data_IF_475427572313
#
_entry.id   IF_475427572313
#
_cell.length_a   1.000
_cell.length_b   1.000
_cell.length_c   1.000
_cell.angle_alpha   90.00
_cell.angle_beta   90.00
_cell.angle_gamma   90.00
#
_symmetry.space_group_name_H-M   'P 1'
#
loop_
_entity.id
_entity.type
_entity.pdbx_description
1 polymer ?
#
# COMPACT_ATOMS: atom_id res chain seq x y z
N UNK A 1 -56.99 5.39 3.79
CA UNK A 1 -55.68 4.62 3.45
C UNK A 1 -54.81 5.61 2.52
N UNK A 2 -53.73 5.69 3.27
CA UNK A 2 -52.42 6.75 3.12
C UNK A 2 -51.48 6.10 2.26
N UNK A 3 -51.63 6.39 0.83
CA UNK A 3 -50.51 5.51 -0.11
C UNK A 3 -49.22 5.94 0.54
N UNK A 4 -48.66 5.54 0.62
CA UNK A 4 -47.25 5.57 1.15
C UNK A 4 -46.37 5.76 -0.30
N UNK A 5 -45.55 7.16 -0.12
CA UNK A 5 -45.00 7.65 -1.26
C UNK A 5 -43.90 6.65 -1.57
N UNK A 6 -43.85 6.45 -3.05
CA UNK A 6 -42.55 5.34 -3.24
C UNK A 6 -41.26 5.72 -2.25
N UNK A 7 -40.75 6.87 -2.39
CA UNK A 7 -39.45 7.11 -1.46
C UNK A 7 -39.59 6.34 -0.01
N UNK A 8 -40.36 6.21 0.66
CA UNK A 8 -40.78 5.89 1.95
C UNK A 8 -41.05 4.28 1.83
N UNK A 9 -41.32 3.46 1.23
CA UNK A 9 -40.89 2.50 0.37
C UNK A 9 -39.35 2.08 0.74
N UNK A 10 -38.96 2.42 -0.06
CA UNK A 10 -37.50 2.06 -0.66
C UNK A 10 -36.79 2.39 0.80
N UNK A 11 -36.88 3.96 1.33
CA UNK A 11 -36.21 3.82 2.91
C UNK A 11 -36.47 2.87 3.21
N UNK A 12 -37.83 2.60 3.69
CA UNK A 12 -38.15 0.98 4.83
C UNK A 12 -37.22 -0.77 4.06
N UNK A 13 -37.30 -0.38 2.62
CA UNK A 13 -36.65 -1.93 2.07
C UNK A 13 -34.93 -1.41 2.49
N UNK A 14 -34.49 -0.36 2.62
CA UNK A 14 -32.96 -0.37 2.95
C UNK A 14 -32.63 -0.58 4.15
N UNK A 15 -33.40 0.24 5.02
CA UNK A 15 -33.25 0.33 6.45
C UNK A 15 -33.41 -1.81 7.56
N UNK A 16 -34.22 -2.39 6.79
CA UNK A 16 -34.64 -3.72 6.69
C UNK A 16 -33.52 -4.33 6.48
N UNK A 17 -32.73 -3.92 5.18
CA UNK A 17 -31.82 -4.61 4.30
C UNK A 17 -30.90 -4.38 5.47
N UNK A 18 -30.52 -3.56 5.93
CA UNK A 18 -29.15 -3.34 6.87
C UNK A 18 -29.83 -3.98 8.38
N UNK A 19 -30.70 -4.17 8.37
CA UNK A 19 -31.01 -4.56 10.47
C UNK A 19 -30.76 -5.77 9.98
N UNK A 20 -31.07 -6.70 8.95
CA UNK A 20 -30.71 -7.61 8.50
C UNK A 20 -29.57 -8.69 8.54
N UNK A 21 -28.60 -7.77 7.63
CA UNK A 21 -27.29 -7.90 7.16
C UNK A 21 -26.68 -7.34 8.59
N UNK A 22 -26.83 -7.34 9.48
CA UNK A 22 -25.74 -7.34 10.83
C UNK A 22 -24.78 -6.61 10.66
N UNK A 23 -23.78 -6.86 11.49
CA UNK A 23 -22.78 -5.82 11.68
C UNK A 23 -22.06 -6.46 10.49
N UNK A 24 -21.21 -5.46 9.56
CA UNK A 24 -20.39 -5.15 8.41
C UNK A 24 -20.57 -4.04 8.17
N UNK A 25 -19.90 -3.59 6.97
CA UNK A 25 -19.40 -2.89 5.77
C UNK A 25 -20.47 -2.65 5.35
N UNK A 26 -20.87 -1.33 4.97
CA UNK A 26 -21.82 -1.35 3.84
C UNK A 26 -21.91 0.06 2.84
N UNK A 27 -22.00 -0.08 1.68
CA UNK A 27 -21.45 0.76 0.23
C UNK A 27 -23.25 1.12 -0.44
N UNK A 28 -22.89 2.20 -1.31
CA UNK A 28 -24.18 2.37 -1.98
C UNK A 28 -24.08 1.51 -3.04
N UNK A 29 -22.99 0.90 -3.37
CA UNK A 29 -23.39 -0.46 -4.77
C UNK A 29 -23.71 -1.89 -3.44
N UNK A 30 -24.23 -1.57 -2.26
CA UNK A 30 -24.85 -2.50 -2.14
C UNK A 30 -26.28 -2.15 -2.09
N UNK A 31 -27.09 -1.68 -2.54
CA UNK A 31 -27.78 -0.94 -3.11
C UNK A 31 -28.39 -0.64 -4.56
N UNK A 32 -27.51 -1.33 -5.68
CA UNK A 32 -27.60 -0.98 -6.80
C UNK A 32 -29.10 -1.12 -7.42
N UNK A 33 -29.71 -1.79 -7.04
CA UNK A 33 -31.54 -2.70 -6.93
C UNK A 33 -32.14 -0.91 -6.73
N UNK A 34 -31.52 -0.49 -6.52
CA UNK A 34 -32.22 1.08 -5.82
C UNK A 34 -32.31 2.57 -6.20
N UNK A 35 -32.60 3.59 -6.01
CA UNK A 35 -32.36 5.01 -6.53
C UNK A 35 -30.97 5.11 -6.09
N UNK A 36 -30.08 5.83 -6.82
CA UNK A 36 -28.67 6.56 -5.70
C UNK A 36 -29.22 7.70 -4.52
N UNK A 37 -29.57 8.51 -4.85
CA UNK A 37 -30.60 9.88 -4.36
C UNK A 37 -31.12 9.02 -3.05
N UNK A 38 -32.00 7.73 -3.31
CA UNK A 38 -32.73 7.62 -2.17
C UNK A 38 -31.96 6.63 -1.36
N UNK A 39 -30.69 5.72 -1.86
CA UNK A 39 -30.15 5.31 -0.69
C UNK A 39 -29.13 6.01 -0.18
N UNK A 40 -28.72 7.70 -0.45
CA UNK A 40 -27.55 8.61 -0.30
C UNK A 40 -28.66 9.00 0.85
N UNK A 41 -29.29 9.48 0.59
CA UNK A 41 -30.57 10.40 1.57
C UNK A 41 -30.88 9.02 3.15
N UNK A 42 -31.45 7.87 2.43
CA UNK A 42 -31.69 7.27 3.70
C UNK A 42 -30.19 6.79 4.62
N UNK A 43 -29.26 6.40 3.74
CA UNK A 43 -27.91 6.22 4.65
C UNK A 43 -27.47 7.52 5.61
N UNK A 44 -27.42 8.40 4.91
CA UNK A 44 -27.13 9.75 5.77
C UNK A 44 -28.20 9.90 6.82
N UNK A 45 -29.55 9.70 6.56
CA UNK A 45 -30.36 9.22 7.71
C UNK A 45 -30.26 8.60 9.43
N UNK A 46 -29.64 7.17 8.39
CA UNK A 46 -29.73 6.31 9.36
C UNK A 46 -27.86 6.34 10.02
N UNK A 47 -26.79 7.47 9.40
CA UNK A 47 -25.73 7.92 10.24
C UNK A 47 -26.63 8.85 10.93
N UNK A 48 -27.35 9.84 11.08
CA UNK A 48 -27.60 11.02 11.97
C UNK A 48 -28.41 10.37 12.75
N UNK A 49 -29.19 9.01 13.22
CA UNK A 49 -29.74 8.55 14.51
C UNK A 49 -28.94 7.48 14.82
N UNK A 50 -27.72 7.33 14.24
CA UNK A 50 -26.47 6.40 14.88
C UNK A 50 -26.74 5.36 14.82
N UNK A 51 -27.33 4.86 13.83
CA UNK A 51 -27.73 2.91 13.30
C UNK A 51 -26.46 2.72 12.54
N UNK A 52 -26.08 3.80 11.96
CA UNK A 52 -24.41 3.34 11.47
C UNK A 52 -24.01 4.33 11.20
N UNK A 53 -22.59 4.40 11.72
CA UNK A 53 -21.49 4.83 11.54
C UNK A 53 -21.00 5.33 10.35
N UNK A 54 -20.40 6.46 9.95
CA UNK A 54 -19.87 6.98 8.39
C UNK A 54 -18.54 6.86 8.38
N UNK A 55 -17.71 6.04 8.22
CA UNK A 55 -16.40 5.53 8.27
C UNK A 55 -15.73 6.93 7.28
N UNK A 56 -16.11 6.73 5.65
CA UNK A 56 -15.68 7.64 4.93
C UNK A 56 -16.64 7.88 3.82
N UNK A 57 -16.46 8.70 2.70
CA UNK A 57 -17.71 9.08 1.67
C UNK A 57 -17.99 7.60 0.85
N UNK A 58 -19.38 7.68 1.10
CA UNK A 58 -20.20 6.29 0.47
C UNK A 58 -19.94 4.70 1.36
N UNK A 59 -19.17 4.77 2.73
CA UNK A 59 -18.95 3.83 3.51
C UNK A 59 -19.32 4.04 4.56
N UNK A 60 -20.25 2.85 5.39
CA UNK A 60 -20.46 3.36 6.42
C UNK A 60 -20.89 1.74 7.09
N UNK A 61 -20.64 1.75 8.43
CA UNK A 61 -20.74 0.50 9.33
C UNK A 61 -21.77 0.32 10.12
N UNK A 62 -22.56 -0.73 10.37
CA UNK A 62 -23.37 -0.93 11.57
C UNK A 62 -22.56 -1.89 12.85
N UNK A 63 -22.67 -1.03 13.51
CA UNK A 63 -22.26 -1.61 14.88
C UNK A 63 -22.46 -2.36 15.55
N UNK A 64 -22.17 -3.77 16.31
CA UNK A 64 -23.39 -4.16 17.05
C UNK A 64 -22.80 -4.11 18.63
N UNK A 65 -23.59 -3.74 19.60
CA UNK A 65 -23.70 -3.54 21.03
C UNK A 65 -23.38 -4.51 21.47
N UNK A 66 -22.16 -4.56 22.62
CA UNK A 66 -21.22 -5.50 23.19
C UNK A 66 -21.48 -5.20 25.08
N UNK A 67 -20.94 -5.65 25.77
CA UNK A 67 -20.78 -5.55 26.82
C UNK A 67 -19.57 -4.44 27.19
N UNK A 68 -19.03 -4.28 25.80
CA UNK A 68 -17.33 -3.19 25.94
C UNK A 68 -17.52 -1.86 25.61
N UNK A 69 -19.07 -1.98 24.92
CA UNK A 69 -19.55 -0.50 23.90
C UNK A 69 -20.06 -1.43 22.38
N UNK A 70 -19.91 -0.49 21.66
CA UNK A 70 -20.16 -0.79 20.17
C UNK A 70 -18.85 -1.42 19.66
N UNK A 71 -18.94 -2.32 18.60
CA UNK A 71 -18.09 -3.69 18.05
C UNK A 71 -17.47 -2.24 17.00
N UNK A 72 -16.27 -2.40 16.72
CA UNK A 72 -15.60 -2.23 15.52
C UNK A 72 -15.47 -2.92 14.12
N UNK A 73 -15.64 -2.08 13.17
CA UNK A 73 -15.23 -3.27 11.74
C UNK A 73 -13.43 -4.15 12.23
N UNK A 74 -13.69 -5.02 11.66
CA UNK A 74 -12.07 -5.63 12.11
C UNK A 74 -11.12 -4.94 10.77
N UNK A 75 -9.79 -4.96 11.15
CA UNK A 75 -9.14 -4.50 10.18
C UNK A 75 -9.41 -5.22 9.31
N UNK A 76 -9.19 -6.54 8.61
CA UNK A 76 -9.22 -7.11 8.06
C UNK A 76 -10.59 -6.89 6.64
N UNK A 77 -11.60 -6.90 7.41
CA UNK A 77 -12.64 -6.39 6.88
C UNK A 77 -12.35 -4.98 6.26
N UNK A 78 -11.64 -3.80 6.86
CA UNK A 78 -11.30 -3.01 6.63
C UNK A 78 -9.92 -2.85 5.18
N UNK A 79 -9.04 -3.88 5.46
CA UNK A 79 -8.55 -3.78 4.18
C UNK A 79 -8.88 -4.09 3.05
N UNK A 80 -9.79 -5.63 3.10
CA UNK A 80 -10.47 -5.77 2.03
C UNK A 80 -11.07 -4.82 1.10
N UNK A 81 -11.69 -3.59 1.35
CA UNK A 81 -13.02 -2.54 1.62
C UNK A 81 -11.88 -1.40 0.82
N UNK A 82 -10.79 -0.95 1.34
CA UNK A 82 -9.92 0.00 1.27
C UNK A 82 -9.31 -0.79 -0.44
N UNK A 83 -9.46 -2.19 -0.33
CA UNK A 83 -8.64 -2.80 -1.45
C UNK A 83 -9.00 -2.85 -2.28
N UNK A 84 -10.59 -2.83 -2.52
CA UNK A 84 -11.68 -2.92 -3.99
C UNK A 84 -11.51 -1.82 -4.61
N UNK A 85 -10.92 -0.68 -3.99
CA UNK A 85 -11.41 0.56 -4.91
C UNK A 85 -9.70 1.35 -5.34
N UNK A 86 -8.80 0.71 -4.13
CA UNK A 86 -7.30 1.27 -4.52
C UNK A 86 -6.53 0.32 -3.94
N UNK A 87 -5.58 0.09 -4.95
CA UNK A 87 -4.24 -0.65 -4.10
C UNK A 87 -3.93 -0.43 -3.15
N UNK A 88 -3.49 -0.82 -1.82
CA UNK A 88 -2.56 -0.87 -0.58
C UNK A 88 -1.73 -1.69 -0.31
N UNK A 89 -0.51 -1.02 -0.38
CA UNK A 89 0.63 -2.13 -0.46
C UNK A 89 1.00 -1.83 1.58
N UNK A 90 2.09 -2.62 2.20
CA UNK A 90 2.77 -2.59 2.85
C UNK A 90 3.97 -1.35 2.71
N UNK A 91 4.30 -0.82 3.73
CA UNK A 91 5.17 0.19 4.09
C UNK A 91 6.01 0.20 5.02
N UNK A 92 7.41 0.96 4.79
CA UNK A 92 7.92 0.96 6.20
C UNK A 92 8.56 -0.47 6.60
N UNK A 93 8.74 -0.06 7.68
CA UNK A 93 8.71 -1.71 8.84
C UNK A 93 8.09 -2.77 8.68
N UNK A 94 6.67 -2.72 8.07
CA UNK A 94 5.38 -4.05 7.77
C UNK A 94 6.37 -4.00 6.53
N UNK A 95 6.32 -3.76 5.63
CA UNK A 95 7.44 -4.01 4.57
C UNK A 95 8.41 -4.66 4.73
N UNK A 96 9.39 -4.05 5.74
CA UNK A 96 10.52 -4.71 5.87
C UNK A 96 10.26 -6.52 6.59
N UNK A 97 9.60 -6.24 7.37
CA UNK A 97 8.89 -7.46 8.42
C UNK A 97 8.31 -8.42 7.16
N UNK A 98 7.58 -8.15 6.36
CA UNK A 98 7.06 -9.09 5.49
C UNK A 98 7.90 -9.52 4.76
N UNK A 99 9.08 -8.89 4.20
CA UNK A 99 10.30 -9.96 3.60
C UNK A 99 11.27 -10.20 4.12
N UNK A 100 11.12 -10.36 5.53
CA UNK A 100 12.14 -10.75 7.23
C UNK A 100 13.53 -10.01 6.79
N UNK A 101 13.32 -8.79 6.76
CA UNK A 101 14.35 -8.10 6.97
C UNK A 101 14.69 -7.54 8.75
N UNK A 102 13.57 -7.55 9.13
CA UNK A 102 13.49 -7.09 10.82
C UNK A 102 12.31 -7.68 11.55
N UNK A 103 11.97 -8.37 12.28
CA UNK A 103 11.18 -9.19 13.36
C UNK A 103 10.39 -8.02 13.86
N UNK A 104 11.05 -6.30 13.93
CA UNK A 104 9.95 -5.56 14.73
C UNK A 104 8.61 -5.62 14.03
N UNK A 105 7.21 -5.11 15.32
CA UNK A 105 6.31 -4.65 14.69
C UNK A 105 6.36 -3.55 14.75
N UNK A 106 5.74 -2.64 13.58
CA UNK A 106 5.75 -1.19 13.54
C UNK A 106 4.47 -0.59 14.50
N UNK A 107 5.36 0.00 15.67
CA UNK A 107 4.43 1.13 16.48
C UNK A 107 3.11 1.86 16.17
N UNK A 108 2.84 2.03 14.66
CA UNK A 108 2.28 2.68 14.09
C UNK A 108 2.25 2.55 12.17
N UNK A 109 1.15 1.89 11.61
CA UNK A 109 0.93 1.69 10.59
C UNK A 109 1.43 2.08 9.33
N UNK A 110 2.24 1.55 8.83
CA UNK A 110 2.48 2.33 7.55
C UNK A 110 2.53 1.74 6.05
N UNK A 111 1.72 2.38 5.31
CA UNK A 111 1.30 2.02 3.66
C UNK A 111 1.17 3.33 2.77
N UNK A 112 1.39 1.72 1.32
CA UNK A 112 1.81 2.83 0.13
C UNK A 112 0.19 2.64 -0.73
N UNK A 113 0.45 3.54 -1.58
CA UNK A 113 -0.82 3.32 -2.22
C UNK A 113 -0.83 4.32 -4.20
N UNK A 114 -1.18 3.90 -4.59
CA UNK A 114 -1.18 5.23 -6.06
C UNK A 114 -2.00 5.83 -5.60
N UNK A 115 -3.30 5.85 -4.94
CA UNK A 115 -4.08 7.12 -4.69
C UNK A 115 -3.81 8.43 -3.84
N UNK A 116 -4.64 9.44 -4.37
CA UNK A 116 -4.26 11.10 -3.96
C UNK A 116 -4.58 10.63 -2.18
N UNK A 117 -4.86 9.74 -2.05
CA UNK A 117 -5.21 9.75 -0.08
C UNK A 117 -6.10 8.48 0.41
N UNK A 118 -5.88 8.00 1.43
CA UNK A 118 -6.86 6.78 1.53
C UNK A 118 -7.48 7.36 2.85
N UNK A 119 -8.77 6.97 3.30
CA UNK A 119 -9.82 7.41 4.09
C UNK A 119 -9.52 6.77 5.84
N UNK A 120 -8.76 7.75 6.41
CA UNK A 120 -8.08 8.03 8.00
C UNK A 120 -8.85 6.76 8.82
N UNK A 121 -9.84 6.78 9.18
CA UNK A 121 -11.14 6.32 9.92
C UNK A 121 -11.09 4.38 9.20
N UNK A 122 -10.71 4.14 8.58
CA UNK A 122 -10.32 2.77 7.43
C UNK A 122 -9.41 2.49 8.01
N UNK A 123 -8.08 2.94 8.15
CA UNK A 123 -6.73 2.46 7.71
C UNK A 123 -6.07 2.72 9.06
N UNK A 124 -7.16 3.86 10.03
CA UNK A 124 -6.25 3.86 11.76
C UNK A 124 -5.86 5.29 11.31
N UNK A 125 -6.24 6.22 11.86
CA UNK A 125 -5.71 7.90 12.40
C UNK A 125 -4.28 8.18 12.64
N UNK A 126 -3.84 6.90 12.90
CA UNK A 126 -1.47 6.84 13.52
C UNK A 126 -1.14 6.30 12.42
N UNK A 127 -2.02 5.36 11.19
CA UNK A 127 -0.80 4.87 9.90
C UNK A 127 -1.02 6.21 9.20
N UNK A 128 0.62 5.82 9.00
CA UNK A 128 1.00 7.00 7.85
C UNK A 128 1.27 6.42 6.86
N UNK A 129 0.55 7.36 5.81
CA UNK A 129 0.11 6.74 4.07
C UNK A 129 1.26 7.39 3.18
N UNK A 130 2.28 7.06 2.66
CA UNK A 130 2.55 7.35 1.15
C UNK A 130 1.68 7.41 -0.07
N UNK A 131 1.25 8.13 -0.22
CA UNK A 131 0.11 8.46 -1.11
C UNK A 131 1.03 8.66 -2.79
N UNK A 132 0.38 8.73 -3.73
CA UNK A 132 1.22 9.15 -4.94
C UNK A 132 2.32 8.00 -5.90
N UNK A 133 2.07 6.88 -5.15
CA UNK A 133 3.13 6.14 -5.43
C UNK A 133 2.50 5.94 -7.24
N UNK A 134 3.39 5.76 -8.01
CA UNK A 134 2.95 5.11 -9.40
C UNK A 134 1.91 4.56 -9.56
N UNK A 135 1.08 4.50 -10.87
CA UNK A 135 -0.12 3.79 -11.10
C UNK A 135 0.14 2.39 -11.59
N UNK A 136 1.46 2.48 -11.98
CA UNK A 136 2.37 1.04 -11.96
C UNK A 136 2.48 0.08 -11.41
N UNK A 137 2.42 0.64 -10.12
CA UNK A 137 2.41 -0.27 -8.42
C UNK A 137 0.89 -1.47 -8.46
N UNK A 138 0.01 -0.97 -8.93
CA UNK A 138 -1.26 -1.78 -9.18
C UNK A 138 -1.08 -3.30 -9.97
N UNK A 139 -0.13 -3.04 -10.73
CA UNK A 139 -0.08 -4.14 -11.21
C UNK A 139 1.55 -5.47 -10.41
N UNK A 140 1.44 -4.90 -9.25
CA UNK A 140 2.38 -5.70 -8.63
C UNK A 140 1.98 -6.80 -7.67
N UNK A 141 2.17 -7.43 -7.07
CA UNK A 141 2.16 -8.07 -5.79
C UNK A 141 2.68 -7.78 -4.55
N UNK A 142 1.95 -7.80 -3.62
CA UNK A 142 2.01 -7.35 -2.22
C UNK A 142 4.06 -7.49 -1.90
N UNK A 143 4.45 -8.51 -2.12
CA UNK A 143 6.26 -8.62 -1.87
C UNK A 143 6.65 -7.91 -2.92
N UNK A 144 6.40 -7.69 -4.33
CA UNK A 144 6.85 -6.57 -5.29
C UNK A 144 6.82 -5.34 -4.42
N UNK A 145 5.65 -4.48 -4.11
CA UNK A 145 5.53 -3.22 -3.61
C UNK A 145 6.28 -3.22 -2.56
N UNK A 146 6.61 -4.48 -1.63
CA UNK A 146 6.96 -4.08 -0.23
C UNK A 146 8.71 -4.26 -0.25
N UNK A 147 9.23 -5.15 -1.60
CA UNK A 147 10.72 -4.92 -1.87
C UNK A 147 10.84 -3.37 -2.92
N UNK A 148 9.74 -3.15 -3.82
CA UNK A 148 10.33 -1.18 -4.05
C UNK A 148 10.32 -0.45 -2.89
N UNK A 149 8.96 -0.42 -1.80
CA UNK A 149 8.85 0.45 -0.84
C UNK A 149 10.60 0.23 -0.07
N UNK A 150 11.08 -0.48 -0.03
CA UNK A 150 12.16 -0.93 0.59
C UNK A 150 13.46 -0.66 -0.04
N UNK A 151 13.11 -0.95 -1.21
CA UNK A 151 14.39 0.18 -2.41
C UNK A 151 14.62 1.47 -2.21
N UNK A 152 13.59 1.90 -2.33
CA UNK A 152 13.13 3.25 -2.13
C UNK A 152 13.42 4.07 -0.71
N UNK A 153 13.39 2.87 0.16
CA UNK A 153 14.11 3.34 1.68
C UNK A 153 15.76 2.94 1.68
N UNK A 154 16.68 2.85 0.62
CA UNK A 154 17.80 2.43 0.76
C UNK A 154 17.84 0.98 1.49
N UNK A 155 17.36 0.35 2.15
CA UNK A 155 17.30 -0.54 2.83
C UNK A 155 17.38 0.03 4.33
N UNK A 156 16.92 1.18 4.97
CA UNK A 156 17.04 1.66 6.16
C UNK A 156 15.83 0.70 7.11
N UNK A 157 15.00 0.17 6.70
CA UNK A 157 14.33 -0.16 7.84
C UNK A 157 14.74 -2.36 7.52
N UNK A 158 15.90 -2.62 6.91
CA UNK A 158 16.53 -3.56 7.77
C UNK A 158 17.31 -3.57 9.22
N UNK A 159 17.36 -4.65 10.15
CA UNK A 159 18.24 -4.99 11.06
C UNK A 159 18.95 -5.73 11.16
N UNK A 160 19.15 -6.60 9.93
CA UNK A 160 20.72 -7.43 8.84
C UNK A 160 21.41 -6.33 8.81
N UNK A 161 22.65 -6.76 9.08
CA UNK A 161 24.21 -6.29 8.38
C UNK A 161 23.84 -5.94 6.77
N UNK A 162 24.76 -4.73 6.33
CA UNK A 162 24.57 -4.31 5.13
C UNK A 162 24.74 -5.90 4.25
N UNK A 163 25.81 -6.72 4.33
CA UNK A 163 25.99 -8.16 3.83
C UNK A 163 24.88 -8.48 3.95
N UNK A 164 24.63 -8.70 4.91
CA UNK A 164 22.80 -9.64 4.86
C UNK A 164 21.57 -8.95 4.08
N UNK A 165 21.82 -7.91 3.97
CA UNK A 165 20.33 -6.86 3.63
C UNK A 165 20.65 -7.56 1.77
N UNK A 166 21.80 -6.90 1.24
CA UNK A 166 22.07 -7.20 0.07
C UNK A 166 21.56 -8.55 -0.55
N UNK A 167 22.32 -9.74 0.44
CA UNK A 167 22.39 -11.28 0.05
C UNK A 167 21.16 -12.03 -0.21
N UNK A 168 20.19 -11.40 1.25
CA UNK A 168 18.60 -11.25 1.07
C UNK A 168 17.46 -11.02 0.24
N UNK A 169 18.00 -9.93 -0.08
CA UNK A 169 17.29 -9.14 -1.25
C UNK A 169 17.73 -9.58 -2.58
N UNK A 170 18.82 -9.91 -3.15
CA UNK A 170 18.88 -10.58 -4.10
C UNK A 170 18.48 -12.29 -4.23
N UNK A 171 18.64 -12.79 -2.86
CA UNK A 171 17.70 -13.83 -2.81
C UNK A 171 16.04 -13.74 -3.23
N UNK A 172 15.33 -12.79 -3.23
CA UNK A 172 14.34 -12.33 -2.78
C UNK A 172 13.62 -12.13 -4.52
N UNK A 173 14.40 -11.42 -5.05
CA UNK A 173 14.40 -10.91 -6.34
C UNK A 173 14.53 -11.82 -7.30
N UNK A 174 15.64 -12.85 -7.32
CA UNK A 174 15.76 -14.48 -7.95
C UNK A 174 14.56 -15.51 -8.11
N UNK A 175 13.72 -15.19 -6.98
CA UNK A 175 12.75 -15.70 -7.03
C UNK A 175 11.61 -15.39 -7.36
N UNK A 176 10.51 -16.14 -8.42
CA UNK A 176 9.04 -15.89 -8.73
C UNK A 176 9.03 -14.84 -10.02
N UNK A 177 10.46 -14.27 -10.47
CA UNK A 177 10.03 -13.32 -11.52
C UNK A 177 9.89 -12.20 -11.09
N UNK A 178 10.39 -12.20 -9.76
CA UNK A 178 10.16 -10.38 -8.91
C UNK A 178 10.58 -9.62 -9.64
N UNK A 179 12.29 -9.44 -10.14
CA UNK A 179 13.37 -8.64 -10.74
C UNK A 179 12.74 -8.33 -11.72
N UNK A 180 11.93 -9.23 -12.77
CA UNK A 180 11.42 -9.02 -14.13
C UNK A 180 10.32 -7.66 -13.71
N UNK A 181 9.47 -8.20 -12.97
CA UNK A 181 8.02 -7.31 -12.60
C UNK A 181 8.39 -5.99 -11.50
N UNK A 182 9.50 -5.87 -11.47
CA UNK A 182 10.27 -4.10 -10.73
C UNK A 182 11.09 -3.65 -12.08
N UNK A 183 11.71 -4.43 -12.82
CA UNK A 183 11.69 -4.00 -14.07
C UNK A 183 10.94 -3.17 -14.89
N UNK A 184 10.05 -4.08 -15.51
CA UNK A 184 8.56 -3.53 -16.36
C UNK A 184 8.44 -1.90 -15.62
N UNK A 185 8.46 -1.81 -14.16
CA UNK A 185 7.72 -0.68 -13.34
C UNK A 185 8.87 -0.15 -13.01
N UNK A 186 10.19 -0.04 -13.26
CA UNK A 186 11.39 0.55 -12.95
C UNK A 186 11.15 2.20 -13.96
N UNK A 187 11.07 2.39 -14.45
CA UNK A 187 10.82 3.62 -15.44
C UNK A 187 9.79 4.66 -14.53
N UNK A 188 8.92 4.48 -14.33
CA UNK A 188 7.78 5.09 -13.07
C UNK A 188 8.86 5.31 -12.06
N UNK A 189 9.75 4.73 -11.69
CA UNK A 189 11.03 5.02 -10.62
C UNK A 189 11.30 6.33 -10.15
N UNK A 190 11.64 6.51 -8.90
CA UNK A 190 12.93 8.00 -8.97
C UNK A 190 14.03 7.02 -9.50
N UNK A 191 14.94 8.14 -10.39
CA UNK A 191 16.15 7.84 -10.42
C UNK A 191 17.68 7.15 -9.64
N UNK A 192 17.29 7.59 -8.43
CA UNK A 192 18.07 6.64 -7.23
C UNK A 192 17.22 5.15 -7.19
N UNK A 193 16.18 4.59 -7.29
CA UNK A 193 15.39 3.52 -7.23
C UNK A 193 15.68 2.84 -8.90
N UNK A 194 16.30 3.60 -9.60
CA UNK A 194 15.94 3.02 -11.05
C UNK A 194 17.55 2.28 -11.36
N UNK A 195 18.34 3.18 -10.52
CA UNK A 195 19.78 2.92 -10.52
C UNK A 195 20.49 1.79 -9.74
N UNK A 196 19.55 1.38 -8.24
CA UNK A 196 19.79 0.76 -7.41
C UNK A 196 19.32 -1.08 -8.19
N UNK A 197 18.07 -0.51 -8.83
CA UNK A 197 17.47 -1.70 -9.34
C UNK A 197 18.94 -2.29 -10.80
N UNK A 198 19.08 -0.93 -11.40
CA UNK A 198 20.33 -1.22 -13.02
C UNK A 198 21.28 -2.25 -11.96
N UNK A 199 21.89 -2.28 -10.16
CA UNK A 199 23.10 -2.59 -9.57
C UNK A 199 22.54 -3.89 -9.35
N UNK A 200 21.04 -4.41 -8.72
CA UNK A 200 20.42 -5.43 -8.48
C UNK A 200 20.68 -6.35 -10.08
N UNK A 201 20.34 -5.95 -11.07
CA UNK A 201 19.77 -6.76 -12.20
C UNK A 201 21.26 -6.99 -12.79
N UNK A 202 22.36 -6.60 -12.58
CA UNK A 202 23.14 -6.46 -12.77
C UNK A 202 24.45 -7.66 -12.34
N UNK A 203 24.21 -7.33 -10.60
CA UNK A 203 24.87 -8.73 -9.93
C UNK A 203 24.24 -9.95 -10.37
N UNK A 204 22.81 -9.84 -10.24
CA UNK A 204 21.77 -11.26 -10.99
C UNK A 204 22.21 -11.52 -12.57
N UNK A 205 23.15 -10.83 -13.08
CA UNK A 205 23.81 -11.64 -14.06
C UNK A 205 22.15 -11.05 -15.27
N UNK A 206 21.61 -9.93 -15.25
CA UNK A 206 20.50 -9.80 -16.20
C UNK A 206 20.90 -9.34 -17.34
N UNK A 207 20.28 -9.21 -18.61
CA UNK A 207 20.59 -9.35 -20.15
C UNK A 207 21.08 -7.54 -20.21
N UNK A 208 22.45 -7.57 -20.62
CA UNK A 208 22.45 -6.45 -21.21
C UNK A 208 21.54 -4.90 -22.23
N UNK A 209 20.94 -5.43 -22.39
CA UNK A 209 20.02 -4.50 -23.41
C UNK A 209 19.13 -4.09 -22.05
N UNK A 210 18.44 -4.92 -21.00
CA UNK A 210 17.45 -4.07 -19.98
C UNK A 210 18.69 -3.28 -19.11
N UNK A 211 19.75 -3.84 -18.85
CA UNK A 211 20.73 -2.92 -18.13
C UNK A 211 21.13 -1.46 -18.93
N UNK A 212 21.31 -1.46 -20.24
CA UNK A 212 21.56 -0.07 -21.14
C UNK A 212 20.44 0.81 -20.91
N UNK A 213 18.82 0.26 -21.26
CA UNK A 213 17.87 0.72 -20.71
C UNK A 213 17.99 2.09 -19.67
N UNK A 214 18.31 0.76 -18.63
CA UNK A 214 17.94 1.85 -17.08
C UNK A 214 18.96 2.56 -17.05
N UNK A 215 20.09 2.26 -17.71
CA UNK A 215 21.40 3.70 -17.53
C UNK A 215 21.30 4.81 -18.53
N UNK A 216 20.59 4.55 -19.24
CA UNK A 216 20.04 5.80 -20.69
C UNK A 216 19.35 6.14 -20.33
N UNK A 217 18.65 6.22 -18.72
CA UNK A 217 17.20 6.71 -18.30
C UNK A 217 18.09 7.87 -17.14
N UNK A 218 19.35 7.55 -16.69
CA UNK A 218 19.55 8.39 -15.65
C UNK A 218 20.71 9.40 -15.73
N UNK A 219 20.67 10.67 -15.22
CA UNK A 219 21.13 11.41 -15.67
C UNK A 219 23.03 10.93 -15.25
N UNK A 220 23.82 11.43 -16.08
CA UNK A 220 24.77 10.67 -15.62
C UNK A 220 26.08 11.76 -14.61
N UNK A 221 25.40 12.85 -14.41
CA UNK A 221 26.30 13.78 -13.11
C UNK A 221 25.16 13.66 -12.10
N UNK A 222 24.67 12.64 -12.23
CA UNK A 222 23.51 12.33 -10.59
C UNK A 222 24.70 11.06 -10.04
N UNK A 223 24.60 11.64 -8.47
CA UNK A 223 25.23 10.30 -7.87
C UNK A 223 24.40 9.91 -6.80
N UNK A 224 23.97 8.97 -6.12
CA UNK A 224 22.82 8.44 -5.67
C UNK A 224 22.82 7.73 -4.10
N UNK A 225 22.15 7.75 -3.14
CA UNK A 225 22.85 7.16 -2.20
C UNK A 225 22.10 5.86 -1.89
N UNK A 226 22.76 4.85 -2.18
CA UNK A 226 22.12 3.10 -2.01
C UNK A 226 22.53 3.06 -0.03
N UNK A 227 22.38 3.48 0.48
CA UNK A 227 22.12 3.08 2.32
C UNK A 227 22.97 1.51 2.07
N UNK A 228 22.28 0.38 2.25
CA UNK A 228 22.37 -0.59 2.59
C UNK A 228 22.91 -1.15 1.79
N UNK A 229 23.03 -1.32 0.47
CA UNK A 229 23.03 -1.47 -0.58
C UNK A 229 24.65 -1.19 -1.54
N UNK A 230 25.03 -0.37 -0.56
CA UNK A 230 26.18 0.62 -1.11
C UNK A 230 27.79 -0.41 -1.31
N UNK A 231 27.32 -1.59 -0.66
CA UNK A 231 28.62 -3.03 -0.64
C UNK A 231 27.97 -3.87 -2.06
N UNK A 232 27.14 -3.12 -2.61
CA UNK A 232 27.01 -4.10 -4.73
C UNK A 232 28.22 -3.52 -5.24
N UNK A 233 28.37 -4.87 -5.85
CA UNK A 233 30.30 -5.18 -7.29
C UNK A 233 29.69 -3.73 -7.60
N UNK A 234 28.55 -3.42 -8.25
CA UNK A 234 28.24 -2.66 -9.43
C UNK A 234 27.75 -1.62 -8.54
N UNK A 235 28.08 -1.05 -7.60
CA UNK A 235 27.52 0.59 -7.38
C UNK A 235 27.57 1.52 -7.71
N UNK A 236 29.18 1.53 -7.88
CA UNK A 236 29.99 2.68 -8.28
C UNK A 236 29.44 3.04 -10.29
N UNK A 237 29.26 1.35 -10.89
CA UNK A 237 29.14 1.83 -12.11
C UNK A 237 27.88 2.17 -12.29
N UNK A 238 26.87 2.31 -10.59
CA UNK A 238 25.22 2.78 -11.16
C UNK A 238 24.99 4.30 -10.49
N UNK A 239 26.25 5.03 -10.04
CA UNK A 239 26.21 6.41 -9.68
C UNK A 239 25.84 5.88 -8.23
N UNK A 240 26.45 5.06 -7.57
CA UNK A 240 26.33 5.29 -6.11
C UNK A 240 27.55 6.31 -5.33
N UNK A 241 27.03 6.83 -4.78
CA UNK A 241 27.97 7.95 -3.65
C UNK A 241 28.82 7.08 -2.77
N UNK A 242 30.06 7.24 -3.19
CA UNK A 242 31.72 6.76 -1.97
C UNK A 242 30.84 6.37 -1.04
N UNK A 243 30.82 5.81 0.03
CA UNK A 243 31.30 6.07 1.54
C UNK A 243 32.33 6.53 1.85
N UNK A 244 32.29 7.82 2.37
CA UNK A 244 33.47 8.23 3.12
C UNK A 244 34.57 7.32 4.03
N UNK A 245 35.53 6.86 3.72
CA UNK A 245 35.69 6.13 4.49
C UNK A 245 36.30 6.49 5.88
N UNK A 246 35.39 5.72 6.78
CA UNK A 246 35.82 6.06 8.18
C UNK A 246 37.06 5.66 8.52
N UNK A 247 38.27 6.77 8.66
CA UNK A 247 39.21 6.73 9.39
C UNK A 247 38.90 6.28 10.84
N UNK A 248 39.37 4.93 10.65
CA UNK A 248 39.32 3.62 12.07
C UNK A 248 40.64 4.79 13.37
N UNK A 249 39.96 5.75 14.11
CA UNK A 249 40.80 6.62 14.89
C UNK A 249 40.98 5.11 16.04
#
# INVERSE_FOLDING_TARGET
MTEATPNRKTASSIRLRIERGGERLWRHDDFRDRPFPAVAQTLSRLTRDGTLERLSKGVYYRSRSTALGPSRPSPTAIKKLAERDKAIFPSGVAAANLLGFTSQTAKRGEVATSSLSLPRKLIGIETRVHARRPEAWESLSETEAALLDFLRKSGKTSELSAEQTVRRTLTLLSADGHLEKLLKVADSEPPRVRALLGALAEELGRDPVTLRRLRRSLNPLSRFEFGQFASLTHACEWQAKERPKHEIV
#
